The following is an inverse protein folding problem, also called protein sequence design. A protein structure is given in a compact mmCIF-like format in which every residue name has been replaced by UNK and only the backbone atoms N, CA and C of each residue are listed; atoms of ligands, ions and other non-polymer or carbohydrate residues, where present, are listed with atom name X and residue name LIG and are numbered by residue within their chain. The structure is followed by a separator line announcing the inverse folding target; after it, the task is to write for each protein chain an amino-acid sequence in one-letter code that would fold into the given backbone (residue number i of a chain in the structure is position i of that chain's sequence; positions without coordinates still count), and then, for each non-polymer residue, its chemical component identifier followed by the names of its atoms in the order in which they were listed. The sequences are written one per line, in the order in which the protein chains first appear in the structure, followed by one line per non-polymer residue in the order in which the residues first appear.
data_IF_241871539317
#
_entry.id   IF_241871539317
#
_cell.length_a   1.000
_cell.length_b   1.000
_cell.length_c   1.000
_cell.angle_alpha   90.00
_cell.angle_beta   90.00
_cell.angle_gamma   90.00
#
_symmetry.space_group_name_H-M   'P 1'
#
loop_
_entity.id
_entity.type
_entity.pdbx_description
1 polymer ?
#
# COMPACT_ATOMS: atom_id res chain seq x y z
N UNK A 1 31.67 5.05 -5.87
CA UNK A 1 31.04 6.24 -5.51
C UNK A 1 30.91 6.63 -6.91
N UNK A 2 29.24 7.19 -7.25
CA UNK A 2 28.52 7.49 -8.29
C UNK A 2 28.22 8.82 -7.69
N UNK A 3 28.90 9.95 -8.07
CA UNK A 3 28.71 11.23 -7.83
C UNK A 3 27.28 11.84 -8.38
N UNK A 4 26.46 11.85 -8.16
CA UNK A 4 25.08 12.43 -8.62
C UNK A 4 24.80 13.78 -8.77
N UNK A 5 25.67 13.83 -10.00
CA UNK A 5 25.76 15.46 -10.37
C UNK A 5 24.31 16.06 -10.23
N UNK A 6 24.21 17.56 -9.47
CA UNK A 6 23.51 18.59 -10.15
C UNK A 6 22.14 18.58 -9.77
N UNK A 7 21.67 17.66 -8.88
CA UNK A 7 20.09 18.21 -8.62
C UNK A 7 20.68 19.94 -7.95
N UNK A 8 19.71 20.80 -8.83
CA UNK A 8 19.70 21.80 -9.05
C UNK A 8 18.92 22.38 -7.95
N UNK A 9 19.62 23.27 -6.81
CA UNK A 9 18.56 23.82 -5.97
C UNK A 9 17.07 24.50 -6.34
N UNK A 10 16.97 24.89 -7.29
CA UNK A 10 15.51 25.00 -8.02
C UNK A 10 14.47 23.68 -7.74
N UNK A 11 15.07 22.43 -7.73
CA UNK A 11 13.85 21.35 -7.89
C UNK A 11 13.58 20.79 -6.59
N UNK A 12 14.89 20.85 -5.71
CA UNK A 12 14.45 20.93 -3.89
C UNK A 12 13.81 21.65 -3.69
N UNK A 13 13.50 22.92 -3.92
CA UNK A 13 12.44 23.90 -3.74
C UNK A 13 11.20 23.53 -4.20
N UNK A 14 11.04 23.31 -5.57
CA UNK A 14 10.14 23.03 -6.47
C UNK A 14 9.53 21.54 -6.17
N UNK A 15 10.13 20.55 -5.81
CA UNK A 15 8.90 19.25 -5.87
C UNK A 15 8.28 19.41 -4.50
N UNK A 16 8.39 19.54 -3.65
CA UNK A 16 7.47 19.51 -2.50
C UNK A 16 6.37 19.91 -3.10
N UNK A 17 6.35 21.38 -3.85
CA UNK A 17 5.25 21.98 -4.17
C UNK A 17 4.44 20.79 -5.51
N UNK A 18 5.13 20.66 -6.33
CA UNK A 18 4.37 19.99 -6.96
C UNK A 18 3.88 18.28 -6.60
N UNK A 19 4.77 17.75 -5.47
CA UNK A 19 3.75 16.45 -5.02
C UNK A 19 2.80 16.72 -3.98
N UNK A 20 2.54 18.13 -3.55
CA UNK A 20 1.12 18.43 -3.06
C UNK A 20 -0.08 18.62 -3.96
N UNK A 21 0.89 19.29 -5.33
CA UNK A 21 -0.63 19.44 -6.21
C UNK A 21 -0.91 18.23 -6.84
N UNK A 22 0.07 17.28 -7.09
CA UNK A 22 -0.66 15.91 -7.42
C UNK A 22 -1.31 15.17 -6.57
N UNK A 23 -1.20 15.02 -5.15
CA UNK A 23 -1.93 14.40 -3.97
C UNK A 23 -2.83 14.95 -3.86
N UNK A 24 -3.24 16.44 -3.94
CA UNK A 24 -4.57 17.29 -3.71
C UNK A 24 -5.58 16.87 -5.03
N UNK A 25 -4.86 16.58 -6.19
CA UNK A 25 -5.53 16.55 -7.41
C UNK A 25 -6.09 14.98 -7.38
N UNK A 26 -5.29 13.73 -6.61
CA UNK A 26 -6.15 13.06 -6.52
C UNK A 26 -6.68 12.42 -4.95
N UNK A 27 -7.41 13.50 -4.41
CA UNK A 27 -8.00 13.69 -3.58
C UNK A 27 -9.42 14.44 -4.04
N UNK A 28 -9.43 15.16 -4.96
CA UNK A 28 -10.22 15.71 -5.91
C UNK A 28 -11.04 14.93 -6.82
N UNK A 29 -10.02 14.17 -7.05
CA UNK A 29 -10.43 13.21 -8.65
C UNK A 29 -11.31 12.46 -7.59
N UNK A 30 -10.58 11.65 -6.55
CA UNK A 30 -11.29 10.69 -5.69
C UNK A 30 -13.01 11.12 -5.06
N UNK A 31 -12.70 12.11 -4.85
CA UNK A 31 -14.14 13.13 -4.16
C UNK A 31 -15.14 13.20 -5.69
N UNK A 32 -14.31 13.56 -6.61
CA UNK A 32 -15.80 13.48 -7.89
C UNK A 32 -16.32 11.56 -8.13
N UNK A 33 -15.16 10.88 -7.96
CA UNK A 33 -15.45 9.51 -8.03
C UNK A 33 -16.59 9.00 -7.34
N UNK A 34 -16.62 9.17 -5.88
CA UNK A 34 -17.65 9.21 -4.86
C UNK A 34 -18.71 9.43 -5.54
N UNK A 35 -18.97 10.50 -6.45
CA UNK A 35 -20.41 11.40 -6.71
C UNK A 35 -21.60 10.06 -7.39
N UNK A 36 -20.65 9.60 -8.54
CA UNK A 36 -21.41 8.99 -9.41
C UNK A 36 -21.76 7.18 -8.25
N UNK A 37 -20.86 7.45 -7.48
CA UNK A 37 -21.05 5.81 -6.66
C UNK A 37 -22.86 5.95 -5.86
N UNK A 38 -22.40 7.50 -5.12
CA UNK A 38 -23.65 7.62 -4.07
C UNK A 38 -24.54 7.74 -5.30
N UNK A 39 -25.08 8.13 -6.45
CA UNK A 39 -25.95 8.15 -7.22
C UNK A 39 -26.66 6.83 -7.82
N UNK A 40 -25.63 6.11 -7.78
CA UNK A 40 -25.70 4.62 -8.49
C UNK A 40 -25.83 3.46 -7.59
N UNK A 41 -25.80 3.58 -6.47
CA UNK A 41 -25.90 2.83 -5.36
C UNK A 41 -26.77 1.70 -5.04
N UNK A 42 -28.17 2.38 -5.61
CA UNK A 42 -29.09 1.51 -5.91
C UNK A 42 -29.30 0.11 -6.75
N UNK A 43 -28.03 0.14 -7.49
CA UNK A 43 -27.55 -0.69 -7.98
C UNK A 43 -27.03 -1.71 -7.37
N UNK A 44 -27.38 -2.99 -6.59
CA UNK A 44 -26.63 -3.65 -5.32
C UNK A 44 -25.00 -4.45 -6.70
N UNK A 45 -25.03 -4.55 -7.80
CA UNK A 45 -24.59 -5.73 -8.75
C UNK A 45 -23.13 -5.84 -8.92
N UNK A 46 -22.14 -4.31 -8.85
CA UNK A 46 -21.13 -4.13 -9.29
C UNK A 46 -20.07 -3.45 -8.20
N UNK A 47 -20.38 -2.72 -7.42
CA UNK A 47 -19.58 -1.74 -7.38
C UNK A 47 -18.55 -1.78 -5.92
N UNK A 48 -18.51 -2.89 -5.44
CA UNK A 48 -17.73 -3.11 -3.95
C UNK A 48 -16.34 -3.29 -3.97
N UNK A 49 -15.54 -3.87 -5.08
CA UNK A 49 -14.13 -3.82 -4.90
C UNK A 49 -13.69 -2.26 -5.45
N UNK A 50 -14.45 -2.11 -6.26
CA UNK A 50 -13.73 -0.33 -6.70
C UNK A 50 -13.60 0.19 -5.68
N UNK A 51 -15.53 0.33 -5.48
CA UNK A 51 -14.97 1.52 -4.35
C UNK A 51 -13.94 1.33 -3.09
N UNK A 52 -14.16 -0.05 -2.13
CA UNK A 52 -13.06 -0.55 -1.37
C UNK A 52 -11.25 0.26 -1.64
N UNK A 53 -11.21 0.08 -3.17
CA UNK A 53 -9.68 0.82 -4.13
C UNK A 53 -9.74 2.36 -3.52
N UNK A 54 -11.03 2.62 -4.28
CA UNK A 54 -11.01 4.10 -4.53
C UNK A 54 -10.94 4.89 -2.83
N UNK A 55 -11.71 4.18 -2.11
CA UNK A 55 -11.28 4.53 -0.43
C UNK A 55 -10.12 4.28 -0.04
N UNK A 56 -9.47 3.35 -0.40
CA UNK A 56 -8.12 3.29 -0.17
C UNK A 56 -6.64 4.07 -1.13
N UNK A 57 -7.23 4.76 -2.02
CA UNK A 57 -6.35 5.73 -2.42
C UNK A 57 -7.01 7.19 -2.17
N UNK A 58 -7.76 7.42 -1.92
CA UNK A 58 -8.53 8.42 -0.95
C UNK A 58 -7.79 8.76 0.45
N UNK A 59 -7.27 7.42 1.39
CA UNK A 59 -6.83 7.80 1.96
C UNK A 59 -5.65 7.75 2.15
N UNK A 60 -4.87 7.07 1.31
CA UNK A 60 -3.32 7.67 0.81
C UNK A 60 -3.06 8.61 0.40
N UNK A 61 -3.56 9.16 -0.54
CA UNK A 61 -3.71 10.41 -0.63
C UNK A 61 -3.28 11.41 0.19
N UNK A 62 -4.85 11.42 1.10
CA UNK A 62 -4.85 12.20 2.35
C UNK A 62 -3.43 12.14 3.19
N UNK A 63 -3.10 11.09 3.54
CA UNK A 63 -1.69 10.63 4.53
C UNK A 63 -0.56 11.06 3.32
N UNK A 64 -0.77 10.74 2.20
CA UNK A 64 1.10 11.30 1.74
C UNK A 64 0.96 12.72 1.34
N UNK A 65 -0.11 13.69 1.58
CA UNK A 65 -0.40 15.25 1.75
C UNK A 65 0.53 16.14 2.70
N UNK A 66 0.43 15.12 3.62
CA UNK A 66 0.71 15.44 5.25
C UNK A 66 2.97 15.92 4.80
N UNK A 67 3.94 15.17 4.01
CA UNK A 67 4.92 15.41 4.37
C UNK A 67 5.07 16.62 3.04
N UNK A 68 4.69 16.77 2.27
CA UNK A 68 5.19 17.92 1.49
C UNK A 68 4.58 19.07 1.87
N UNK A 69 3.46 19.34 2.51
CA UNK A 69 2.31 20.11 3.36
C UNK A 69 3.65 20.99 4.87
N UNK A 70 4.46 19.77 5.23
CA UNK A 70 5.10 20.02 6.62
C UNK A 70 6.19 20.64 5.36
N UNK A 71 7.24 20.35 4.63
CA UNK A 71 7.96 20.65 3.62
C UNK A 71 8.06 22.39 3.80
N UNK A 72 6.90 22.09 2.77
CA UNK A 72 6.37 23.67 2.58
C UNK A 72 6.12 24.73 3.70
N UNK A 73 5.86 24.33 4.69
CA UNK A 73 6.19 24.60 5.89
C UNK A 73 7.16 25.52 6.29
N UNK A 74 7.74 24.50 6.27
CA UNK A 74 9.44 24.80 6.81
C UNK A 74 10.23 25.46 5.76
N UNK A 75 9.94 25.29 4.60
CA UNK A 75 10.03 26.52 3.60
C UNK A 75 10.46 27.87 3.37
N UNK A 76 8.84 28.21 4.30
CA UNK A 76 8.47 29.31 4.34
C UNK A 76 8.66 29.50 5.79
N UNK A 77 9.87 29.49 6.60
CA UNK A 77 10.35 29.28 8.10
C UNK A 77 8.97 29.56 8.70
N UNK A 78 8.15 28.36 8.99
CA UNK A 78 7.00 28.13 9.74
C UNK A 78 8.03 26.83 10.41
N UNK A 79 8.46 26.85 11.62
CA UNK A 79 8.89 25.52 12.70
C UNK A 79 7.59 24.70 12.84
N UNK A 80 7.63 24.07 12.40
CA UNK A 80 7.01 22.78 12.25
C UNK A 80 7.47 21.85 13.62
N UNK A 81 6.65 22.20 14.99
CA UNK A 81 6.94 21.40 15.66
C UNK A 81 6.23 19.91 15.79
N UNK A 82 6.50 19.35 14.97
CA UNK A 82 5.10 17.97 14.64
C UNK A 82 5.85 17.29 14.05
N UNK A 83 7.43 17.21 13.43
CA UNK A 83 8.16 16.02 13.23
C UNK A 83 9.31 15.77 13.47
N UNK A 84 9.88 17.09 14.33
CA UNK A 84 11.42 16.84 14.55
C UNK A 84 12.30 15.90 15.62
N UNK A 85 11.29 15.55 16.46
CA UNK A 85 11.49 15.13 18.11
C UNK A 85 11.60 13.76 18.27
N UNK A 86 11.28 12.58 17.36
CA UNK A 86 11.26 10.96 17.54
C UNK A 86 9.77 10.80 18.20
N UNK A 87 8.50 11.64 17.95
CA UNK A 87 7.54 12.32 18.97
C UNK A 87 6.42 10.74 18.82
N UNK A 88 5.77 10.41 19.54
CA UNK A 88 4.66 8.89 19.28
C UNK A 88 4.37 9.58 17.83
N UNK A 89 3.84 10.74 17.52
CA UNK A 89 3.30 11.45 16.46
C UNK A 89 3.95 10.77 15.12
N UNK A 90 5.27 10.74 14.70
CA UNK A 90 5.93 10.18 13.59
C UNK A 90 5.59 8.99 13.44
N UNK A 91 5.56 8.00 14.72
CA UNK A 91 5.49 6.53 14.56
C UNK A 91 3.94 6.22 13.96
N UNK A 92 2.93 7.34 14.74
CA UNK A 92 1.60 6.72 14.25
C UNK A 92 1.54 7.02 12.33
N UNK A 93 2.25 8.53 12.51
CA UNK A 93 2.26 8.88 10.87
C UNK A 93 3.05 8.03 10.25
N UNK A 94 3.60 7.27 10.48
CA UNK A 94 4.75 6.08 9.40
C UNK A 94 4.05 5.07 9.75
N UNK A 95 2.94 4.59 10.22
CA UNK A 95 2.30 3.23 10.45
C UNK A 95 1.61 3.86 9.89
N UNK A 96 0.71 5.05 10.07
CA UNK A 96 -0.29 5.12 8.50
C UNK A 96 -0.40 5.08 7.44
N UNK A 97 0.76 5.53 7.23
CA UNK A 97 1.64 5.69 5.98
C UNK A 97 1.77 4.44 5.10
N UNK A 98 2.20 3.35 6.01
CA UNK A 98 3.03 2.11 5.57
C UNK A 98 1.13 1.28 5.16
N UNK A 99 0.57 1.24 6.19
CA UNK A 99 -0.31 0.33 5.93
C UNK A 99 -1.46 1.01 5.25
N UNK A 100 -1.86 2.70 4.61
CA UNK A 100 -2.49 2.47 3.35
C UNK A 100 -1.46 2.17 2.15
N UNK A 101 -0.28 2.02 1.80
CA UNK A 101 0.21 1.53 0.92
C UNK A 101 -0.14 0.08 0.91
N UNK A 102 -0.16 -0.48 1.64
CA UNK A 102 -0.48 -1.91 2.35
C UNK A 102 -2.04 -2.68 1.36
N UNK A 103 -2.89 -1.16 2.17
CA UNK A 103 -4.01 -1.02 1.74
C UNK A 103 -4.07 -1.12 -0.04
N UNK A 104 -3.69 0.11 -0.37
CA UNK A 104 -3.92 0.35 -2.31
C UNK A 104 -3.51 -1.29 -2.67
N UNK A 105 -2.38 -1.67 -2.62
CA UNK A 105 -1.70 -2.59 -3.09
C UNK A 105 -2.62 -4.00 -2.46
N UNK A 106 -3.16 -4.87 -1.72
CA UNK A 106 -3.72 -5.69 -1.32
C UNK A 106 -5.25 -5.51 -2.51
N UNK A 107 -5.84 -3.90 -2.18
CA UNK A 107 -7.12 -4.12 -3.02
C UNK A 107 -7.32 -3.90 -4.71
N UNK A 108 -6.35 -3.54 -4.66
CA UNK A 108 -5.74 -3.73 -6.59
C UNK A 108 -5.76 -4.59 -6.89
N UNK A 109 -4.99 -5.85 -5.76
CA UNK A 109 -4.56 -7.26 -6.22
C UNK A 109 -5.85 -7.65 -6.45
N UNK A 110 -7.05 -7.34 -5.22
CA UNK A 110 -8.21 -7.95 -5.02
C UNK A 110 -9.27 -7.30 -6.75
N UNK A 111 -8.95 -6.07 -7.12
CA UNK A 111 -9.97 -5.54 -7.69
C UNK A 111 -9.21 -6.43 -9.09
N UNK A 112 -7.73 -6.39 -9.42
CA UNK A 112 -7.66 -7.08 -10.39
C UNK A 112 -8.16 -8.43 -10.46
N UNK A 113 -8.23 -9.42 -9.77
CA UNK A 113 -8.23 -10.84 -9.27
C UNK A 113 -9.79 -10.59 -10.05
N UNK A 114 -10.86 -9.98 -8.98
CA UNK A 114 -12.38 -9.52 -9.73
C UNK A 114 -12.43 -9.38 -11.15
N UNK A 115 -11.77 -8.51 -11.76
CA UNK A 115 -11.64 -8.52 -12.76
C UNK A 115 -11.47 -9.36 -13.53
N UNK A 116 -10.39 -10.22 -13.58
CA UNK A 116 -10.28 -11.84 -14.36
C UNK A 116 -11.08 -12.55 -13.96
N UNK A 117 -12.19 -12.46 -12.57
CA UNK A 117 -12.66 -13.78 -13.16
C UNK A 117 -13.89 -13.37 -13.22
N UNK A 118 -14.37 -12.19 -13.74
CA UNK A 118 -15.82 -11.85 -14.57
C UNK A 118 -15.67 -12.07 -15.83
N UNK A 119 -14.30 -12.11 -16.30
CA UNK A 119 -13.78 -12.12 -17.80
C UNK A 119 -13.98 -13.92 -18.04
N UNK A 120 -13.46 -14.69 -16.96
CA UNK A 120 -12.98 -16.19 -17.12
C UNK A 120 -14.45 -16.71 -17.18
N UNK A 121 -14.95 -16.37 -15.70
CA UNK A 121 -16.08 -17.11 -15.75
C UNK A 121 -17.49 -16.72 -15.15
N UNK A 122 -18.05 -15.75 -16.29
CA UNK A 122 -19.09 -15.16 -16.00
C UNK A 122 -20.45 -15.71 -15.76
N UNK A 123 -20.64 -16.88 -15.98
CA UNK A 123 -22.25 -17.76 -15.69
C UNK A 123 -21.46 -18.09 -13.87
N UNK A 124 -20.73 -18.79 -13.77
CA UNK A 124 -20.54 -19.02 -12.33
C UNK A 124 -20.37 -17.82 -11.41
N UNK A 125 -19.74 -16.51 -11.59
CA UNK A 125 -19.78 -15.51 -11.25
C UNK A 125 -21.01 -15.05 -10.41
N UNK A 126 -21.88 -14.75 -11.83
CA UNK A 126 -23.10 -14.32 -11.13
C UNK A 126 -23.96 -15.22 -10.41
N UNK A 127 -24.22 -16.45 -10.54
CA UNK A 127 -24.55 -17.50 -10.16
C UNK A 127 -24.32 -17.67 -8.34
N UNK A 128 -23.09 -17.56 -8.03
CA UNK A 128 -22.31 -17.99 -6.52
C UNK A 128 -22.33 -16.48 -5.73
N UNK A 129 -22.10 -15.67 -5.96
CA UNK A 129 -21.97 -13.97 -5.20
C UNK A 129 -20.78 -13.95 -5.53
N UNK A 130 -19.82 -14.52 -6.08
CA UNK A 130 -18.20 -14.83 -5.62
C UNK A 130 -17.36 -13.47 -5.49
N UNK A 131 -18.12 -12.30 -6.05
CA UNK A 131 -17.66 -10.72 -5.60
C UNK A 131 -18.01 -10.65 -4.32
N UNK A 132 -19.00 -10.49 -3.57
CA UNK A 132 -19.09 -10.05 -2.41
C UNK A 132 -18.60 -10.93 -1.29
N UNK A 133 -17.84 -12.46 -1.20
CA UNK A 133 -17.16 -13.00 -1.13
C UNK A 133 -15.40 -12.52 -1.50
N UNK A 134 -14.78 -11.97 -2.31
CA UNK A 134 -14.06 -11.42 -2.81
C UNK A 134 -13.51 -9.97 -2.03
N UNK A 135 -14.90 -9.38 -2.02
CA UNK A 135 -14.46 -7.87 -1.08
C UNK A 135 -14.85 -8.25 0.35
N UNK A 136 -15.62 -9.32 0.92
CA UNK A 136 -15.12 -9.68 2.48
C UNK A 136 -13.88 -9.57 2.80
N UNK A 137 -13.08 -10.78 1.50
CA UNK A 137 -11.74 -11.18 1.89
C UNK A 137 -11.17 -10.18 1.86
N UNK A 138 -11.04 -9.10 0.75
CA UNK A 138 -10.11 -8.16 0.73
C UNK A 138 -10.17 -7.16 1.94
N UNK A 139 -11.43 -6.94 2.69
CA UNK A 139 -11.87 -5.79 4.00
C UNK A 139 -10.86 -7.22 5.13
N UNK A 140 -11.53 -8.09 5.66
CA UNK A 140 -10.52 -9.06 6.36
C UNK A 140 -9.39 -9.02 6.34
N UNK A 141 -8.43 -9.13 5.15
CA UNK A 141 -6.98 -9.09 5.24
C UNK A 141 -6.94 -7.47 5.01
N UNK A 142 -7.71 -6.65 4.92
CA UNK A 142 -7.11 -5.17 5.70
C UNK A 142 -7.34 -5.19 6.72
N UNK A 143 -8.03 -5.34 7.58
CA UNK A 143 -8.61 -5.28 8.88
C UNK A 143 -7.49 -6.49 10.08
N UNK A 144 -7.10 -7.31 9.30
CA UNK A 144 -6.18 -8.29 10.12
C UNK A 144 -4.63 -7.58 9.71
N UNK A 145 -4.47 -6.92 8.53
CA UNK A 145 -3.39 -6.33 8.86
C UNK A 145 -2.97 -5.38 9.35
N UNK A 146 -4.78 -4.36 9.82
CA UNK A 146 -4.12 -3.27 9.96
C UNK A 146 -4.26 -3.72 11.61
N UNK A 147 -5.48 -4.27 12.27
CA UNK A 147 -4.74 -5.35 13.50
C UNK A 147 -3.41 -5.74 14.18
N UNK A 148 -2.83 -6.29 13.24
CA UNK A 148 -1.66 -6.99 13.50
C UNK A 148 -0.65 -5.77 13.42
N UNK A 149 -0.51 -4.85 12.44
CA UNK A 149 0.33 -3.76 12.66
C UNK A 149 0.21 -2.42 14.51
N UNK A 150 -1.63 -2.57 14.39
CA UNK A 150 -1.33 -2.10 15.61
C UNK A 150 -1.18 -2.48 16.50
N UNK A 151 -1.58 -4.03 17.02
CA UNK A 151 -1.41 -4.62 18.21
C UNK A 151 0.44 -4.59 18.18
N UNK A 152 0.81 -4.84 17.12
CA UNK A 152 2.80 -4.56 16.83
C UNK A 152 3.26 -3.33 17.55
N UNK A 153 2.05 -2.12 16.97
CA UNK A 153 2.61 -0.74 17.57
C UNK A 153 2.11 -0.33 19.17
N UNK A 154 0.87 -0.96 19.29
CA UNK A 154 -0.10 -0.98 20.88
C UNK A 154 0.97 -2.26 21.84
N UNK A 155 1.61 -3.11 21.51
CA UNK A 155 2.15 -4.09 22.79
C UNK A 155 3.34 -3.69 22.92
N UNK A 156 4.21 -3.63 21.65
CA UNK A 156 5.50 -3.23 22.02
C UNK A 156 5.72 -1.92 22.35
N UNK A 157 6.03 -2.01 23.71
CA UNK A 157 6.24 -0.59 24.10
C UNK A 157 7.37 0.05 23.79
N UNK A 158 7.29 1.04 22.86
CA UNK A 158 8.94 1.89 23.50
C UNK A 158 9.82 2.75 24.09
N UNK A 159 9.12 2.08 24.94
CA UNK A 159 9.72 2.64 26.54
C UNK A 159 10.87 1.88 27.00
N UNK A 160 11.41 1.10 26.32
CA UNK A 160 12.43 0.21 26.58
C UNK A 160 14.02 0.25 25.66
N UNK A 161 14.79 1.35 25.46
CA UNK A 161 15.59 1.89 24.58
C UNK A 161 16.02 1.89 22.99
N UNK A 162 16.29 3.32 23.72
CA UNK A 162 16.55 4.44 22.36
C UNK A 162 17.87 3.98 21.64
N UNK A 163 18.20 2.73 21.46
CA UNK A 163 19.08 1.98 20.11
C UNK A 163 18.63 1.05 19.42
N UNK A 164 17.36 -0.04 19.75
CA UNK A 164 17.04 -0.82 19.18
C UNK A 164 15.47 -1.12 17.98
N UNK A 165 14.37 0.74 18.47
CA UNK A 165 13.12 0.59 18.09
C UNK A 165 13.02 0.74 16.95
N UNK A 166 13.77 1.66 16.25
CA UNK A 166 13.33 1.28 14.58
C UNK A 166 13.36 -0.16 13.80
N UNK A 167 14.42 -0.95 14.71
CA UNK A 167 14.06 -2.75 13.96
C UNK A 167 12.67 -3.32 14.53
N UNK A 168 11.65 -3.19 15.38
CA UNK A 168 10.76 -3.71 15.44
C UNK A 168 9.90 -3.63 14.55
N UNK A 169 9.39 -2.38 14.29
CA UNK A 169 8.18 -2.38 13.32
C UNK A 169 8.56 -2.14 11.55
N UNK A 170 10.12 -1.74 11.60
CA UNK A 170 10.32 -1.94 10.34
C UNK A 170 10.55 -3.43 9.92
N UNK A 171 10.76 -4.45 10.65
CA UNK A 171 10.73 -5.96 10.54
C UNK A 171 9.50 -6.49 10.87
N UNK A 172 8.88 -5.76 10.82
CA UNK A 172 7.23 -6.25 10.95
C UNK A 172 6.58 -5.50 10.19
N UNK A 173 7.02 -4.73 9.36
CA UNK A 173 6.27 -3.97 7.92
C UNK A 173 6.87 -5.34 6.78
N UNK A 174 8.37 -5.18 7.09
CA UNK A 174 9.04 -6.32 6.46
C UNK A 174 8.25 -7.72 6.60
N UNK A 175 7.98 -8.51 7.65
CA UNK A 175 7.00 -9.25 7.11
C UNK A 175 5.55 -9.38 6.86
N UNK A 176 4.75 -8.25 7.05
CA UNK A 176 3.51 -7.79 6.25
C UNK A 176 3.58 -7.83 5.17
N UNK A 177 4.83 -7.07 4.59
CA UNK A 177 5.33 -7.37 2.87
C UNK A 177 5.80 -8.54 2.50
N UNK A 178 6.36 -9.86 3.34
CA UNK A 178 6.18 -10.94 2.66
C UNK A 178 4.72 -11.82 2.57
N UNK A 179 4.31 -11.32 3.88
CA UNK A 179 2.42 -11.63 3.73
C UNK A 179 1.69 -11.61 2.78
N UNK A 180 2.00 -10.28 1.86
CA UNK A 180 1.01 -9.55 1.25
C UNK A 180 1.87 -10.10 -0.05
N UNK A 181 2.94 -10.94 -0.22
CA UNK A 181 3.34 -11.13 -1.33
C UNK A 181 3.04 -12.61 -1.39
N UNK A 182 2.60 -13.47 -0.59
CA UNK A 182 1.93 -14.75 -0.51
C UNK A 182 0.49 -15.04 -1.24
N UNK A 183 -0.40 -13.88 -1.42
CA UNK A 183 -1.63 -13.88 -2.24
C UNK A 183 -1.00 -14.17 -3.27
N UNK A 184 0.00 -13.20 -4.19
CA UNK A 184 0.34 -14.09 -5.39
C UNK A 184 0.38 -14.83 -5.69
N UNK A 185 1.24 -15.67 -4.63
CA UNK A 185 1.84 -17.16 -5.53
C UNK A 185 0.42 -17.87 -4.85
N UNK A 186 -0.30 -17.63 -4.12
CA UNK A 186 -2.02 -18.54 -3.80
C UNK A 186 -2.99 -18.21 -4.67
N UNK A 187 -3.07 -17.02 -5.51
CA UNK A 187 -4.12 -16.92 -6.43
C UNK A 187 -3.37 -17.35 -8.02
N UNK A 188 -1.71 -17.05 -8.08
CA UNK A 188 -1.32 -18.00 -9.30
C UNK A 188 -1.72 -19.15 -9.65
N UNK A 189 -1.48 -20.05 -7.86
CA UNK A 189 -1.07 -21.19 -7.97
C UNK A 189 -2.74 -21.79 -7.98
N UNK A 190 -3.93 -20.84 -7.62
CA UNK A 190 -4.87 -21.63 -7.35
C UNK A 190 -6.18 -21.55 -9.07
N UNK A 191 -5.57 -20.12 -9.83
CA UNK A 191 -5.93 -20.04 -10.97
C UNK A 191 -5.40 -21.09 -11.72
N UNK A 192 -3.80 -21.00 -11.65
CA UNK A 192 -3.25 -22.08 -12.54
C UNK A 192 -3.25 -23.37 -12.10
N UNK A 193 -4.44 -24.68 -12.16
CA UNK A 193 -4.53 -25.65 -11.77
C UNK A 193 -2.98 -26.27 -13.59
N UNK A 194 -1.98 -25.82 -13.51
CA UNK A 194 -0.65 -26.26 -14.16
C UNK A 194 -0.41 -27.84 -13.42
N UNK A 195 -0.24 -28.34 -14.75
CA UNK A 195 -0.27 -30.27 -13.74
C UNK A 195 1.43 -30.10 -12.84
N UNK A 196 1.88 -29.16 -12.38
CA UNK A 196 3.26 -29.53 -12.19
C UNK A 196 3.26 -28.11 -10.56
N UNK A 197 2.76 -28.61 -9.19
CA UNK A 197 2.93 -27.74 -8.34
C UNK A 197 4.25 -27.21 -8.17
N UNK A 198 5.43 -28.17 -7.66
CA UNK A 198 6.83 -28.23 -7.68
C UNK A 198 7.58 -27.68 -8.00
N UNK A 199 7.60 -26.48 -8.97
CA UNK A 199 8.32 -25.89 -10.22
C UNK A 199 8.05 -24.50 -10.09
N UNK A 200 6.88 -23.97 -9.44
CA UNK A 200 6.25 -22.47 -9.42
C UNK A 200 7.29 -22.03 -8.52
N UNK A 201 7.41 -22.84 -7.29
CA UNK A 201 8.16 -22.43 -6.05
C UNK A 201 9.30 -21.93 -6.43
N UNK A 202 9.95 -23.05 -7.34
CA UNK A 202 11.49 -22.80 -8.07
C UNK A 202 11.79 -21.70 -8.48
N UNK A 203 10.97 -20.74 -9.49
CA UNK A 203 10.46 -19.90 -10.29
C UNK A 203 10.98 -18.51 -9.53
N UNK A 204 9.69 -18.45 -8.79
CA UNK A 204 9.99 -17.36 -7.65
C UNK A 204 11.03 -17.26 -7.13
N UNK A 205 11.57 -18.12 -6.07
CA UNK A 205 12.93 -18.32 -5.65
C UNK A 205 14.05 -17.97 -6.83
N UNK A 206 14.16 -18.02 -7.71
CA UNK A 206 15.34 -18.02 -8.52
C UNK A 206 15.20 -16.58 -9.46
N UNK A 207 13.88 -15.73 -8.93
CA UNK A 207 13.68 -14.38 -9.50
C UNK A 207 14.82 -13.69 -8.36
N UNK A 208 14.46 -14.56 -7.65
CA UNK A 208 15.02 -13.10 -6.32
C UNK A 208 16.39 -13.53 -5.87
N UNK A 209 17.15 -14.56 -6.39
CA UNK A 209 18.47 -14.84 -6.36
C UNK A 209 19.30 -14.43 -7.38
N UNK A 210 18.31 -14.06 -8.56
CA UNK A 210 19.32 -12.82 -9.78
C UNK A 210 19.14 -11.93 -9.54
N UNK A 211 18.33 -11.30 -8.61
CA UNK A 211 18.57 -10.05 -8.52
C UNK A 211 19.40 -9.35 -7.33
N UNK A 212 19.68 -10.51 -6.87
CA UNK A 212 21.56 -10.54 -5.50
C UNK A 212 22.37 -10.59 -6.43
N UNK A 213 22.40 -11.77 -7.56
CA UNK A 213 23.78 -12.05 -8.13
C UNK A 213 23.96 -10.40 -9.12
N UNK A 214 22.89 -9.81 -9.00
CA UNK A 214 23.87 -8.83 -10.51
C UNK A 214 23.97 -7.84 -9.35
N UNK A 215 23.86 -7.51 -7.98
CA UNK A 215 24.36 -6.69 -6.82
C UNK A 215 25.55 -6.92 -6.68
N UNK A 216 26.42 -8.26 -6.59
CA UNK A 216 27.37 -8.75 -6.49
C UNK A 216 28.93 -8.99 -7.96
N UNK A 217 28.78 -8.15 -9.23
CA UNK A 217 29.57 -8.57 -10.00
C UNK A 217 30.19 -6.83 -10.35
N UNK A 218 29.79 -5.23 -9.15
CA UNK A 218 30.46 -4.20 -9.57
C UNK A 218 30.79 -4.33 -7.78
N UNK A 219 31.79 -4.92 -7.15
CA UNK A 219 32.95 -4.24 -6.67
C UNK A 219 34.42 -5.15 -6.63
#
# INVERSE_FOLDING_TARGET
MVEIHGITHFELVIRPYLELIVYLTCVVVSILAFVPYFKYRKNSNYIGALLLFMISCFLCSIIQCVDPTIQVMESNGLKSTFLHNGSKEEYWFFLARTTSFNFIYVTGTFLALDRVLVLTFPTKYTIRGLQRKCVISAVAMCALTFGFLFGTHAFVDYTEKENHGHFATETAVRYVGIILDVPRCVVLSTQFRLPYPDQLFFYCLQAEEHEDSSASVQL
#
